data_IF_870820729613
#
_entry.id   IF_870820729613
#
_cell.length_a   1.000
_cell.length_b   1.000
_cell.length_c   1.000
_cell.angle_alpha   90.00
_cell.angle_beta   90.00
_cell.angle_gamma   90.00
#
_symmetry.space_group_name_H-M   'P 1'
#
loop_
_entity.id
_entity.type
_entity.pdbx_description
1 polymer ?
#
# COMPACT_ATOMS: atom_id res chain seq x y z
N UNK A 1 -19.73 -51.16 -29.17
CA UNK A 1 -18.17 -50.96 -28.73
C UNK A 1 -18.44 -49.30 -28.83
N UNK A 2 -18.87 -48.70 -29.69
CA UNK A 2 -19.35 -47.05 -29.88
C UNK A 2 -19.00 -46.31 -28.30
N UNK A 3 -20.57 -46.64 -28.42
CA UNK A 3 -21.40 -46.03 -27.24
C UNK A 3 -20.49 -45.83 -25.95
N UNK A 4 -19.55 -46.99 -25.60
CA UNK A 4 -18.92 -46.99 -24.55
C UNK A 4 -17.35 -46.05 -24.37
N UNK A 5 -16.86 -46.01 -25.95
CA UNK A 5 -16.17 -45.38 -26.12
C UNK A 5 -16.56 -43.75 -25.90
N UNK A 6 -17.73 -43.20 -26.26
CA UNK A 6 -18.45 -42.36 -26.41
C UNK A 6 -18.49 -41.76 -25.02
N UNK A 7 -19.16 -42.45 -23.98
CA UNK A 7 -19.40 -42.10 -22.58
C UNK A 7 -18.15 -41.92 -21.80
N UNK A 8 -17.41 -42.89 -22.32
CA UNK A 8 -15.99 -42.69 -21.05
C UNK A 8 -15.27 -41.41 -22.04
N UNK A 9 -15.33 -41.35 -23.47
CA UNK A 9 -14.87 -39.78 -23.42
C UNK A 9 -15.09 -38.76 -23.00
N UNK A 10 -16.91 -38.86 -22.80
CA UNK A 10 -17.41 -37.40 -21.96
C UNK A 10 -17.54 -37.14 -20.99
N UNK A 11 -17.15 -38.66 -19.92
CA UNK A 11 -16.76 -38.67 -18.37
C UNK A 11 -15.34 -37.99 -18.08
N UNK A 12 -14.67 -38.71 -19.10
CA UNK A 12 -13.04 -37.91 -19.19
C UNK A 12 -12.95 -36.15 -19.10
N UNK A 13 -13.31 -36.36 -20.26
CA UNK A 13 -13.18 -34.78 -20.75
C UNK A 13 -14.32 -33.97 -19.64
N UNK A 14 -15.27 -34.38 -18.87
CA UNK A 14 -15.92 -33.65 -17.89
C UNK A 14 -15.16 -33.70 -16.25
N UNK A 15 -14.68 -34.46 -16.45
CA UNK A 15 -13.51 -34.99 -15.19
C UNK A 15 -12.50 -34.11 -15.50
N UNK A 16 -11.84 -33.91 -16.06
CA UNK A 16 -10.73 -32.94 -17.02
C UNK A 16 -11.48 -31.53 -16.54
N UNK A 17 -12.17 -30.90 -17.11
CA UNK A 17 -12.64 -29.54 -16.72
C UNK A 17 -13.31 -29.39 -15.36
N UNK A 18 -14.11 -30.48 -14.68
CA UNK A 18 -13.67 -30.01 -13.34
C UNK A 18 -12.82 -29.88 -12.80
N UNK A 19 -11.69 -30.36 -12.37
CA UNK A 19 -10.41 -30.53 -12.14
C UNK A 19 -9.68 -28.99 -12.59
N UNK A 20 -9.89 -28.41 -14.17
CA UNK A 20 -9.26 -27.57 -14.03
C UNK A 20 -9.93 -26.04 -13.46
N UNK A 21 -11.35 -26.18 -13.33
CA UNK A 21 -12.21 -25.26 -13.05
C UNK A 21 -11.76 -24.68 -11.31
N UNK A 22 -11.24 -25.74 -10.96
CA UNK A 22 -10.59 -25.94 -9.07
C UNK A 22 -9.34 -25.84 -9.23
N UNK A 23 -8.36 -26.01 -10.05
CA UNK A 23 -7.32 -25.66 -10.17
C UNK A 23 -6.95 -24.52 -10.54
N UNK A 24 -7.45 -23.85 -11.69
CA UNK A 24 -6.82 -22.72 -12.43
C UNK A 24 -7.10 -21.56 -11.28
N UNK A 25 -8.69 -21.31 -10.34
CA UNK A 25 -8.15 -20.16 -9.35
C UNK A 25 -7.41 -20.29 -8.25
N UNK A 26 -7.00 -21.41 -7.88
CA UNK A 26 -6.16 -21.87 -6.86
C UNK A 26 -4.53 -21.22 -7.52
N UNK A 27 -4.37 -21.70 -8.53
CA UNK A 27 -3.01 -21.71 -9.22
C UNK A 27 -2.78 -19.73 -9.30
N UNK A 28 -3.69 -19.00 -9.46
CA UNK A 28 -4.27 -17.93 -10.03
C UNK A 28 -4.31 -17.11 -8.63
N UNK A 29 -4.28 -17.48 -7.19
CA UNK A 29 -4.24 -16.92 -6.01
C UNK A 29 -2.83 -17.17 -5.69
N UNK A 30 -2.21 -18.60 -5.85
CA UNK A 30 -1.22 -19.20 -5.36
C UNK A 30 0.09 -18.01 -5.54
N UNK A 31 -0.08 -17.98 -6.95
CA UNK A 31 0.48 -17.48 -8.15
C UNK A 31 0.11 -15.93 -8.35
N UNK A 32 0.18 -14.71 -7.86
CA UNK A 32 -0.10 -13.34 -7.94
C UNK A 32 0.56 -12.77 -9.16
N UNK A 33 0.04 -12.04 -10.18
CA UNK A 33 0.58 -11.73 -11.53
C UNK A 33 1.82 -10.72 -10.51
N UNK A 34 2.96 -10.33 -11.66
CA UNK A 34 3.44 -9.69 -11.06
C UNK A 34 3.66 -8.27 -11.27
N UNK A 35 2.84 -7.47 -10.33
CA UNK A 35 2.53 -6.24 -10.82
C UNK A 35 3.47 -5.17 -10.98
N UNK A 36 3.82 -4.78 -11.95
CA UNK A 36 5.18 -3.98 -11.81
C UNK A 36 5.02 -2.41 -10.69
N UNK A 37 4.13 -2.53 -10.06
CA UNK A 37 4.05 -1.55 -9.07
C UNK A 37 5.15 -1.53 -7.73
N UNK A 38 5.31 -2.46 -7.42
CA UNK A 38 7.00 -2.48 -6.38
C UNK A 38 7.89 -1.97 -6.92
N UNK A 39 8.03 -1.32 -8.23
CA UNK A 39 9.01 -1.23 -9.02
C UNK A 39 9.12 0.68 -8.97
N UNK A 40 8.47 0.88 -8.62
CA UNK A 40 8.08 2.84 -8.17
C UNK A 40 8.93 3.13 -7.11
N UNK A 41 10.05 3.59 -7.66
CA UNK A 41 11.31 3.99 -6.75
C UNK A 41 10.71 5.80 -6.45
N UNK A 42 9.94 6.06 -7.11
CA UNK A 42 9.96 7.93 -6.85
C UNK A 42 8.79 8.36 -7.41
N UNK A 43 7.57 8.88 -6.83
CA UNK A 43 6.65 9.91 -7.38
C UNK A 43 6.58 11.10 -7.08
N UNK A 44 6.04 11.53 -7.70
CA UNK A 44 5.18 13.47 -7.87
C UNK A 44 4.35 13.62 -7.12
N UNK A 45 3.94 14.02 -6.08
CA UNK A 45 3.17 14.17 -5.30
C UNK A 45 2.31 15.58 -5.26
N UNK A 46 2.25 16.55 -6.07
CA UNK A 46 1.45 17.65 -6.46
C UNK A 46 2.93 18.81 -6.06
N UNK A 47 2.62 20.08 -5.87
CA UNK A 47 3.16 21.20 -5.62
C UNK A 47 3.29 21.46 -4.38
N UNK A 48 4.32 22.03 -3.87
CA UNK A 48 4.46 22.23 -2.47
C UNK A 48 3.92 23.44 -1.90
N UNK A 49 2.86 23.92 -2.59
CA UNK A 49 1.88 25.11 -2.93
C UNK A 49 0.23 24.81 -2.42
N UNK A 50 -0.03 23.16 -3.12
CA UNK A 50 -0.72 22.73 -2.67
C UNK A 50 -1.21 22.21 -1.29
N UNK A 51 -0.21 22.08 -0.83
CA UNK A 51 -0.29 21.35 0.58
C UNK A 51 0.03 22.24 1.60
N UNK A 52 -1.37 22.63 2.64
CA UNK A 52 -1.06 24.13 3.83
C UNK A 52 -0.16 23.20 4.74
N UNK A 53 0.19 24.27 5.64
CA UNK A 53 0.85 24.24 6.81
C UNK A 53 0.23 23.09 7.69
N UNK A 54 0.87 22.39 8.46
CA UNK A 54 0.35 21.46 9.57
C UNK A 54 -0.76 20.83 9.04
N UNK A 55 -0.51 20.05 7.87
CA UNK A 55 -1.01 19.23 7.16
C UNK A 55 -0.87 17.74 6.31
N UNK A 56 -1.56 16.68 6.52
CA UNK A 56 -0.85 15.63 5.72
C UNK A 56 -2.50 15.05 4.64
N UNK A 57 -1.21 14.53 3.52
CA UNK A 57 -1.68 14.46 2.49
C UNK A 57 -1.69 12.93 2.06
N UNK A 58 -2.64 11.80 1.84
CA UNK A 58 -2.15 10.52 1.47
C UNK A 58 -2.06 10.54 -0.14
N UNK A 59 -1.18 9.76 -0.48
CA UNK A 59 -0.92 9.61 -1.91
C UNK A 59 -0.29 8.29 -2.68
N UNK A 60 -0.57 7.69 -3.64
CA UNK A 60 -0.44 6.91 -3.84
C UNK A 60 1.20 6.29 -4.83
N UNK A 61 1.80 5.53 -3.92
CA UNK A 61 3.48 5.26 -3.77
C UNK A 61 3.32 3.67 -4.29
N UNK A 62 3.18 3.72 -5.82
CA UNK A 62 2.99 2.16 -6.71
C UNK A 62 1.89 1.77 -6.35
N UNK A 63 1.76 0.20 -5.88
CA UNK A 63 0.67 -0.46 -4.81
C UNK A 63 0.75 0.23 -3.14
N UNK A 64 1.06 1.05 -2.64
CA UNK A 64 0.82 1.42 -1.37
C UNK A 64 0.69 2.45 -1.33
N UNK A 65 -0.24 3.04 -0.08
CA UNK A 65 -0.83 4.54 0.33
C UNK A 65 0.78 5.13 0.68
N UNK A 66 1.05 6.01 0.38
CA UNK A 66 2.04 6.65 1.41
C UNK A 66 1.16 8.50 1.96
N UNK A 67 1.87 8.93 2.97
CA UNK A 67 1.81 9.80 3.90
C UNK A 67 2.68 10.47 3.51
N UNK A 68 2.28 11.91 2.79
CA UNK A 68 3.16 13.44 2.97
C UNK A 68 2.54 14.49 4.29
N UNK A 69 3.47 14.82 5.06
CA UNK A 69 3.27 15.85 5.97
C UNK A 69 3.81 17.23 5.76
N UNK A 70 3.45 18.08 5.83
CA UNK A 70 3.35 19.40 5.86
C UNK A 70 3.74 19.82 7.10
N UNK A 71 4.82 20.04 7.36
CA UNK A 71 4.76 20.66 9.16
C UNK A 71 4.31 22.24 9.40
N UNK A 72 4.17 22.57 10.52
CA UNK A 72 3.65 23.98 11.09
C UNK A 72 5.00 24.51 10.38
N UNK A 73 6.24 24.52 10.92
CA UNK A 73 7.06 24.86 10.43
C UNK A 73 7.21 24.85 8.64
N UNK A 74 6.83 24.12 8.04
CA UNK A 74 6.98 23.99 6.50
C UNK A 74 8.02 23.34 5.98
N UNK A 75 8.67 22.00 7.05
CA UNK A 75 9.17 20.87 6.51
C UNK A 75 8.23 20.23 5.62
N UNK A 76 8.71 19.10 4.42
CA UNK A 76 8.29 18.10 3.98
C UNK A 76 8.43 16.92 4.51
N UNK A 77 7.53 15.41 4.84
CA UNK A 77 8.27 14.33 5.46
C UNK A 77 7.24 13.19 4.55
N UNK A 78 7.47 12.60 4.77
CA UNK A 78 7.10 11.39 3.33
C UNK A 78 7.40 10.16 4.35
N UNK A 79 6.18 9.28 4.55
CA UNK A 79 6.35 7.74 5.16
C UNK A 79 5.52 6.81 4.48
N UNK A 80 5.68 5.75 4.80
CA UNK A 80 4.48 4.60 4.49
C UNK A 80 3.39 4.86 5.65
N UNK A 81 1.80 4.91 4.74
CA UNK A 81 0.68 5.26 5.53
C UNK A 81 0.18 4.09 5.97
N UNK A 82 1.14 2.64 6.06
CA UNK A 82 0.68 1.62 6.04
C UNK A 82 1.43 1.34 7.58
N UNK A 83 0.17 1.16 8.91
CA UNK A 83 0.39 1.05 10.50
C UNK A 83 0.92 -0.17 10.30
N UNK A 84 2.24 -0.41 11.41
CA UNK A 84 3.04 -1.62 11.60
C UNK A 84 2.33 -2.40 12.07
N UNK A 85 1.06 -2.37 12.48
CA UNK A 85 0.26 -3.23 13.53
C UNK A 85 -0.50 -4.53 12.47
N UNK A 86 -1.33 -3.74 11.63
CA UNK A 86 -2.02 -4.78 10.84
C UNK A 86 -2.79 -3.62 9.55
N UNK A 87 -1.40 -3.15 8.85
CA UNK A 87 -1.42 -1.98 7.64
C UNK A 87 -2.40 -1.32 7.66
N UNK A 88 -3.76 -0.85 8.34
CA UNK A 88 -4.62 -0.03 8.63
C UNK A 88 -3.68 1.43 7.57
N UNK A 89 -4.61 2.29 7.32
CA UNK A 89 -3.77 3.38 6.86
C UNK A 89 -3.94 4.33 8.24
N UNK A 90 -2.22 4.87 8.34
CA UNK A 90 -2.76 5.65 9.13
C UNK A 90 -2.92 7.58 8.54
N UNK A 91 -3.07 8.41 9.12
CA UNK A 91 -3.25 9.93 9.37
C UNK A 91 -2.68 10.91 10.00
N UNK A 92 -2.49 12.06 9.47
CA UNK A 92 -2.13 13.31 10.40
C UNK A 92 -2.97 13.70 11.15
N UNK A 93 -2.82 13.98 12.13
CA UNK A 93 -3.89 14.84 13.09
C UNK A 93 -3.05 15.64 13.50
N UNK A 94 -3.63 16.93 12.81
CA UNK A 94 -2.79 18.71 12.98
C UNK A 94 -3.22 19.50 14.27
N UNK A 95 -3.69 18.42 15.12
CA UNK A 95 -4.14 18.82 16.58
C UNK A 95 -3.20 18.41 17.50
N UNK A 96 -2.86 17.31 17.09
CA UNK A 96 -2.27 16.53 17.90
C UNK A 96 -0.37 16.59 17.72
N UNK A 97 -0.22 17.00 16.23
CA UNK A 97 1.13 17.39 15.06
C UNK A 97 1.52 15.73 14.84
N UNK A 98 0.43 14.49 15.11
CA UNK A 98 0.87 13.35 15.55
C UNK A 98 0.69 12.65 14.10
N UNK A 99 0.94 11.45 14.03
CA UNK A 99 0.76 10.59 13.23
C UNK A 99 -0.02 9.60 13.47
N UNK A 100 -2.00 9.32 13.30
CA UNK A 100 -2.13 8.35 14.10
C UNK A 100 -2.98 7.24 13.26
N UNK A 101 -3.11 6.01 13.64
CA UNK A 101 -4.02 4.98 13.17
C UNK A 101 -5.50 4.74 14.22
N UNK A 102 -6.28 5.19 13.52
CA UNK A 102 -7.62 4.96 14.17
C UNK A 102 -8.16 3.60 14.37
N UNK A 103 -7.52 2.86 13.92
CA UNK A 103 -8.03 1.08 14.06
C UNK A 103 -7.96 0.52 15.32
N UNK A 104 -6.53 1.20 15.30
CA UNK A 104 -6.41 0.53 17.51
C UNK A 104 -5.48 1.61 18.28
N UNK A 105 -5.88 2.94 17.82
CA UNK A 105 -4.85 4.09 18.17
C UNK A 105 -3.68 4.09 18.10
N UNK A 106 -2.55 3.28 17.06
CA UNK A 106 -1.65 3.61 17.08
C UNK A 106 -0.94 5.25 16.87
N UNK A 107 -0.23 5.12 17.68
CA UNK A 107 0.74 6.75 17.35
C UNK A 107 2.07 6.69 17.54
N UNK A 108 2.20 7.61 16.19
CA UNK A 108 3.81 8.14 15.90
C UNK A 108 4.26 9.03 16.04
N UNK A 109 5.32 9.72 15.74
CA UNK A 109 5.58 11.22 16.12
C UNK A 109 6.20 11.48 14.44
N UNK A 110 6.49 13.07 14.27
CA UNK A 110 6.99 13.12 13.12
C UNK A 110 8.30 12.65 12.35
N UNK A 111 8.96 11.88 13.35
CA UNK A 111 10.11 11.39 12.91
C UNK A 111 9.50 9.26 12.06
N UNK A 112 8.17 9.30 12.59
CA UNK A 112 7.49 8.23 12.09
C UNK A 112 7.97 6.97 13.34
N UNK A 113 8.54 7.45 14.25
CA UNK A 113 8.70 6.69 15.87
C UNK A 113 7.49 6.11 16.24
N UNK A 114 7.11 4.87 16.72
CA UNK A 114 6.37 4.97 17.24
C UNK A 114 5.78 5.49 18.88
N UNK A 115 4.94 6.18 19.32
CA UNK A 115 4.99 7.15 20.64
C UNK A 115 3.93 6.66 21.62
N UNK A 116 2.74 5.86 20.71
CA UNK A 116 1.43 5.09 21.90
C UNK A 116 0.51 4.15 21.17
N UNK A 117 0.31 2.77 21.24
CA UNK A 117 -0.18 2.08 20.74
C UNK A 117 0.08 0.84 20.82
N UNK A 118 -0.39 -0.27 19.76
CA UNK A 118 0.23 -1.56 19.71
C UNK A 118 0.86 -1.54 18.54
N UNK A 119 1.75 -0.62 17.63
CA UNK A 119 2.39 -0.70 16.23
C UNK A 119 3.62 -0.90 16.71
N UNK A 120 4.54 -1.92 16.37
CA UNK A 120 5.92 -2.73 16.64
C UNK A 120 7.10 -1.98 16.13
N UNK A 121 6.96 -1.54 15.39
CA UNK A 121 7.59 -0.80 14.59
C UNK A 121 7.61 0.56 14.22
N UNK A 122 8.82 1.40 13.76
CA UNK A 122 8.35 2.83 13.61
C UNK A 122 7.72 2.58 12.08
N UNK A 123 7.03 4.21 11.26
CA UNK A 123 6.73 3.83 9.96
C UNK A 123 8.39 4.00 9.22
N UNK A 124 8.28 3.17 7.65
CA UNK A 124 9.13 3.45 6.86
C UNK A 124 9.11 4.59 6.31
N UNK A 125 10.03 5.68 6.07
CA UNK A 125 10.46 6.85 6.10
C UNK A 125 10.53 6.89 4.69
N UNK A 126 10.14 8.17 3.99
CA UNK A 126 10.77 8.41 2.37
C UNK A 126 11.67 9.08 2.71
N UNK A 127 12.27 9.85 1.39
CA UNK A 127 13.04 10.81 0.70
C UNK A 127 12.27 11.59 0.37
N UNK A 128 11.77 13.30 0.80
CA UNK A 128 11.28 14.08 -0.08
C UNK A 128 12.17 15.21 -0.88
N UNK A 129 12.50 15.47 -1.91
CA UNK A 129 13.13 16.58 -2.49
C UNK A 129 11.78 17.52 -3.47
N UNK A 130 12.12 18.96 -3.48
CA UNK A 130 11.37 19.52 -4.15
C UNK A 130 12.15 19.91 -5.57
N UNK A 131 11.82 19.28 -7.01
CA UNK A 131 12.06 19.74 -8.04
C UNK A 131 11.37 20.79 -8.85
N UNK A 132 12.00 21.83 -8.76
CA UNK A 132 11.24 22.67 -9.86
C UNK A 132 10.24 23.29 -8.89
N UNK A 133 8.66 22.65 -9.45
CA UNK A 133 7.72 22.84 -8.41
C UNK A 133 7.29 21.63 -8.27
N UNK A 134 7.67 20.98 -7.98
CA UNK A 134 6.88 19.98 -7.21
C UNK A 134 7.65 19.06 -6.68
N UNK A 135 6.59 18.24 -5.76
CA UNK A 135 7.05 17.70 -4.57
C UNK A 135 7.23 16.27 -4.53
N UNK A 136 8.93 15.27 -5.08
CA UNK A 136 8.80 13.91 -5.24
C UNK A 136 9.51 13.46 -4.15
N UNK A 137 8.80 12.38 -3.91
CA UNK A 137 9.18 11.38 -2.91
C UNK A 137 9.56 10.11 -3.31
N UNK A 138 10.70 9.77 -2.65
CA UNK A 138 11.63 8.47 -3.53
C UNK A 138 11.78 7.63 -1.91
N UNK A 139 12.25 6.24 -2.57
CA UNK A 139 12.40 5.35 -1.14
C UNK A 139 13.88 5.47 -1.31
N UNK A 140 14.13 5.40 0.34
CA UNK A 140 15.73 5.61 1.20
C UNK A 140 16.10 3.87 0.57
#
# INVERSE_FOLDING_TARGET
MLRRYFVNGLLSSGLVATIASIVYPILKFIIPPETGESAVMSVSVGRPEDLQPNSGTIFKFGGEPGLLVRTAEGELRAFSARCTHLNCTVQYDPSAKEIICACHGGQFDLNGKNVAGPPPKPLTTYSVNVRGDEVVVSRV
#
